data_IF_775185593115
#
_entry.id   IF_775185593115
#
_cell.length_a   1.000
_cell.length_b   1.000
_cell.length_c   1.000
_cell.angle_alpha   90.00
_cell.angle_beta   90.00
_cell.angle_gamma   90.00
#
_symmetry.space_group_name_H-M   'P 1'
#
loop_
_entity.id
_entity.type
_entity.pdbx_description
1 polymer ?
#
# COMPACT_ATOMS: atom_id res chain seq x y z
N UNK A 1 28.54 -31.71 40.36
CA UNK A 1 27.74 -30.31 38.77
C UNK A 1 28.19 -30.74 37.69
N UNK A 2 27.14 -31.16 37.01
CA UNK A 2 27.34 -31.96 35.75
C UNK A 2 26.11 -30.57 34.67
N UNK A 3 27.20 -30.35 33.33
CA UNK A 3 26.68 -29.09 32.76
C UNK A 3 26.13 -30.45 31.83
N UNK A 4 25.01 -29.71 31.46
CA UNK A 4 23.44 -30.00 30.55
C UNK A 4 24.13 -29.39 28.86
N UNK A 5 24.73 -30.18 28.13
CA UNK A 5 25.33 -29.69 26.76
C UNK A 5 23.38 -29.55 26.00
N UNK A 6 23.64 -28.40 25.64
CA UNK A 6 22.52 -27.97 24.94
C UNK A 6 22.83 -28.80 23.69
N UNK A 7 21.67 -29.61 23.13
CA UNK A 7 21.49 -29.64 21.92
C UNK A 7 20.92 -28.50 20.84
N UNK A 8 21.97 -28.15 20.11
CA UNK A 8 21.38 -26.99 18.97
C UNK A 8 21.09 -28.34 17.73
N UNK A 9 20.20 -27.43 18.18
CA UNK A 9 19.24 -28.68 16.81
C UNK A 9 18.80 -27.45 15.30
N UNK A 10 20.23 -28.39 14.66
CA UNK A 10 20.14 -27.41 13.30
C UNK A 10 18.85 -28.02 12.67
N UNK A 11 18.03 -26.35 12.16
CA UNK A 11 17.10 -26.90 11.17
C UNK A 11 17.22 -27.02 9.86
N UNK A 12 17.70 -27.63 9.40
CA UNK A 12 18.21 -28.39 8.11
C UNK A 12 16.82 -27.36 7.19
N UNK A 13 17.56 -26.06 6.55
CA UNK A 13 16.96 -25.57 5.43
C UNK A 13 16.46 -26.35 4.62
N UNK A 14 15.20 -26.90 3.87
CA UNK A 14 15.13 -28.01 2.99
C UNK A 14 14.35 -27.36 2.31
N UNK A 15 15.26 -26.51 1.35
CA UNK A 15 14.56 -26.27 -0.04
C UNK A 15 14.02 -27.33 -0.99
N UNK A 16 12.65 -27.37 -0.75
CA UNK A 16 11.92 -28.23 -1.90
C UNK A 16 12.86 -28.03 -3.06
N UNK A 17 12.44 -29.61 -4.05
CA UNK A 17 13.01 -29.51 -4.94
C UNK A 17 12.13 -29.12 -6.05
N UNK A 18 11.91 -28.02 -6.78
CA UNK A 18 11.28 -27.53 -7.62
C UNK A 18 10.62 -28.77 -9.08
N UNK A 19 9.55 -28.94 -9.15
CA UNK A 19 8.94 -29.59 -10.40
C UNK A 19 9.79 -28.90 -11.87
N UNK A 20 10.08 -29.77 -12.63
CA UNK A 20 10.25 -29.62 -13.70
C UNK A 20 9.22 -28.66 -15.10
N UNK A 21 7.83 -29.24 -14.65
CA UNK A 21 7.14 -28.15 -15.05
C UNK A 21 6.29 -26.89 -14.70
N UNK A 22 6.79 -26.56 -13.23
CA UNK A 22 6.78 -25.69 -12.45
C UNK A 22 6.77 -24.35 -13.18
N UNK A 23 5.82 -22.89 -13.08
CA UNK A 23 5.15 -22.34 -13.99
C UNK A 23 6.71 -20.86 -12.84
N UNK A 24 6.93 -20.63 -14.13
CA UNK A 24 8.32 -19.28 -13.69
C UNK A 24 7.41 -17.94 -14.04
N UNK A 25 7.65 -17.43 -12.65
CA UNK A 25 6.96 -15.83 -12.60
C UNK A 25 8.64 -15.10 -12.48
N UNK A 26 8.64 -14.37 -13.79
CA UNK A 26 9.54 -13.18 -13.53
C UNK A 26 9.40 -11.97 -12.85
N UNK A 27 10.54 -11.69 -11.90
CA UNK A 27 10.31 -10.36 -11.11
C UNK A 27 10.86 -9.39 -11.59
N UNK A 28 10.56 -8.32 -12.39
CA UNK A 28 11.65 -6.71 -13.12
C UNK A 28 11.05 -5.91 -12.18
N UNK A 29 12.63 -4.40 -11.88
CA UNK A 29 12.22 -3.64 -11.65
C UNK A 29 13.55 -3.06 -10.24
N UNK A 30 12.79 -2.33 -9.65
CA UNK A 30 13.91 -1.86 -8.52
C UNK A 30 13.82 -2.09 -6.99
N UNK A 31 14.12 -1.49 -6.44
CA UNK A 31 13.66 -2.19 -4.57
C UNK A 31 12.54 -2.31 -4.37
N UNK A 32 11.49 -1.64 -4.88
CA UNK A 32 10.34 -2.09 -4.85
C UNK A 32 9.48 -3.38 -4.89
N UNK A 33 10.30 -3.68 -6.20
CA UNK A 33 10.56 -4.43 -6.82
C UNK A 33 10.82 -5.84 -6.17
N UNK A 34 12.23 -5.70 -5.85
CA UNK A 34 13.01 -6.75 -5.30
C UNK A 34 12.11 -7.28 -3.71
N UNK A 35 11.51 -6.39 -3.14
CA UNK A 35 10.66 -6.56 -1.66
C UNK A 35 9.31 -7.14 -1.91
N UNK A 36 8.80 -6.98 -3.47
CA UNK A 36 7.23 -7.93 -3.56
C UNK A 36 8.34 -9.69 -3.67
N UNK A 37 9.73 -9.71 -4.96
CA UNK A 37 10.04 -10.97 -4.75
C UNK A 37 10.55 -11.59 -3.71
N UNK A 38 11.37 -11.18 -3.19
CA UNK A 38 11.23 -11.63 -1.47
C UNK A 38 9.96 -12.33 -0.87
N UNK A 39 8.97 -11.24 -0.97
CA UNK A 39 7.98 -11.96 -0.26
C UNK A 39 6.84 -13.02 -1.20
N UNK A 40 7.08 -13.32 -2.15
CA UNK A 40 6.32 -14.05 -3.24
C UNK A 40 7.28 -15.30 -3.18
N UNK A 41 8.69 -15.01 -3.30
CA UNK A 41 9.57 -16.46 -2.88
C UNK A 41 9.13 -17.35 -0.96
N UNK A 42 8.86 -16.36 -0.31
CA UNK A 42 8.85 -17.02 1.00
C UNK A 42 7.54 -17.54 1.06
N UNK A 43 6.19 -16.77 0.53
CA UNK A 43 4.95 -17.33 0.00
C UNK A 43 5.10 -18.73 -0.99
N UNK A 44 5.67 -18.81 -1.62
CA UNK A 44 5.67 -20.28 -2.41
C UNK A 44 7.07 -20.79 -2.19
N UNK A 45 7.89 -20.79 -0.98
CA UNK A 45 8.83 -21.61 -0.50
C UNK A 45 8.16 -23.09 -0.84
N UNK A 46 6.80 -23.51 -0.22
CA UNK A 46 6.72 -25.21 -0.21
C UNK A 46 6.16 -25.35 -1.00
N UNK A 47 5.87 -24.90 -1.68
CA UNK A 47 4.73 -24.90 -3.93
C UNK A 47 5.98 -25.43 -4.68
N UNK A 48 5.93 -26.76 -5.30
CA UNK A 48 7.02 -27.43 -6.13
C UNK A 48 6.40 -26.41 -7.45
N UNK A 49 5.42 -26.31 -7.91
CA UNK A 49 5.18 -25.86 -9.10
C UNK A 49 4.94 -24.48 -9.41
N UNK A 50 5.79 -23.57 -8.69
CA UNK A 50 6.22 -22.29 -8.76
C UNK A 50 7.49 -21.67 -8.56
N UNK A 51 8.11 -21.10 -9.33
CA UNK A 51 9.39 -20.58 -9.11
C UNK A 51 9.64 -18.63 -9.64
N UNK A 52 9.91 -18.29 -8.19
CA UNK A 52 9.87 -16.96 -8.64
C UNK A 52 10.95 -16.61 -9.00
N UNK A 53 11.54 -15.83 -10.28
CA UNK A 53 12.73 -15.56 -10.92
C UNK A 53 12.96 -13.92 -10.18
N UNK A 54 14.05 -13.82 -9.45
CA UNK A 54 14.30 -12.44 -8.97
C UNK A 54 14.96 -11.67 -9.96
N UNK A 55 14.69 -10.83 -11.01
CA UNK A 55 15.81 -10.00 -11.78
C UNK A 55 15.42 -8.69 -11.69
N UNK A 56 15.64 -8.32 -10.07
CA UNK A 56 15.38 -6.79 -10.07
C UNK A 56 16.91 -6.06 -9.63
N UNK A 57 16.79 -4.83 -9.92
CA UNK A 57 17.83 -4.05 -10.22
C UNK A 57 17.76 -2.81 -8.96
N UNK A 58 18.02 -3.31 -7.87
CA UNK A 58 17.18 -2.13 -6.80
C UNK A 58 17.38 -0.61 -6.75
N UNK A 59 18.25 -0.38 -7.29
CA UNK A 59 18.70 1.49 -7.93
C UNK A 59 18.78 1.53 -8.77
N UNK A 60 18.10 1.04 -9.76
CA UNK A 60 17.67 0.81 -11.20
C UNK A 60 16.77 2.04 -11.39
N UNK A 61 15.83 2.75 -12.69
CA UNK A 61 14.87 3.34 -12.81
C UNK A 61 14.94 3.08 -14.26
N UNK A 62 13.74 4.27 -14.53
CA UNK A 62 13.55 4.68 -16.08
C UNK A 62 14.39 5.67 -16.62
N UNK A 63 14.52 6.79 -15.57
CA UNK A 63 14.99 7.90 -16.03
C UNK A 63 16.78 8.06 -16.22
N UNK A 64 17.35 6.81 -15.36
CA UNK A 64 18.28 6.93 -15.69
C UNK A 64 19.17 5.76 -16.59
N UNK A 65 18.90 5.78 -17.75
CA UNK A 65 19.40 4.45 -18.57
C UNK A 65 20.74 4.53 -18.48
N UNK A 66 21.68 5.08 -18.31
CA UNK A 66 23.21 5.25 -18.32
C UNK A 66 23.66 4.27 -17.17
N UNK A 67 23.00 4.23 -16.04
CA UNK A 67 22.86 3.26 -14.71
C UNK A 67 22.39 1.75 -15.50
N UNK A 68 21.37 1.67 -15.61
CA UNK A 68 20.44 0.54 -16.26
C UNK A 68 20.18 0.47 -17.13
N UNK A 69 19.65 0.34 -18.40
CA UNK A 69 18.96 0.07 -19.80
C UNK A 69 18.00 -1.04 -19.56
N UNK A 70 16.44 -0.93 -19.08
CA UNK A 70 15.63 -1.69 -18.70
C UNK A 70 15.58 -1.77 -20.47
N UNK A 71 15.01 -1.04 -21.52
CA UNK A 71 14.74 -0.85 -23.15
C UNK A 71 16.04 -1.88 -23.81
N UNK A 72 17.17 -2.01 -23.44
CA UNK A 72 18.01 -2.63 -24.12
C UNK A 72 17.92 -4.23 -23.32
N UNK A 73 17.89 -4.36 -22.10
CA UNK A 73 17.65 -5.60 -21.58
C UNK A 73 16.21 -6.22 -21.56
N UNK A 74 15.50 -6.31 -21.03
CA UNK A 74 13.99 -6.63 -21.30
C UNK A 74 13.46 -7.61 -21.93
N UNK A 75 13.94 -7.67 -23.04
CA UNK A 75 13.82 -9.04 -24.19
C UNK A 75 14.51 -9.82 -23.72
N UNK A 76 15.99 -9.70 -23.45
CA UNK A 76 17.30 -10.68 -23.65
C UNK A 76 16.47 -11.44 -21.93
N UNK A 77 15.89 -10.70 -21.33
CA UNK A 77 15.54 -11.55 -19.43
C UNK A 77 14.30 -12.15 -20.16
N UNK A 78 13.53 -12.04 -20.83
CA UNK A 78 12.19 -12.63 -21.00
C UNK A 78 12.80 -13.79 -22.03
N UNK A 79 13.65 -13.95 -22.77
CA UNK A 79 14.14 -14.78 -23.95
C UNK A 79 15.14 -16.21 -22.89
N UNK A 80 15.79 -15.27 -22.09
CA UNK A 80 16.68 -16.24 -21.23
C UNK A 80 15.98 -16.88 -20.23
N UNK A 81 14.96 -16.82 -19.74
CA UNK A 81 14.32 -16.89 -18.33
C UNK A 81 13.17 -17.51 -18.49
N UNK A 82 12.45 -17.36 -19.84
CA UNK A 82 10.80 -18.11 -20.69
C UNK A 82 9.89 -18.52 -19.53
N UNK A 83 9.20 -17.26 -19.28
CA UNK A 83 8.31 -16.64 -17.93
C UNK A 83 7.29 -17.36 -18.42
N UNK A 84 6.59 -17.96 -17.41
CA UNK A 84 4.60 -18.06 -17.71
C UNK A 84 4.23 -16.65 -17.61
N UNK A 85 4.83 -15.76 -16.45
CA UNK A 85 4.07 -14.80 -16.09
C UNK A 85 5.27 -13.34 -15.89
N UNK A 86 5.30 -12.71 -16.00
CA UNK A 86 5.96 -10.95 -15.87
C UNK A 86 5.65 -10.37 -14.81
N UNK A 87 6.29 -9.80 -13.48
CA UNK A 87 5.58 -8.68 -12.58
C UNK A 87 6.54 -7.84 -12.92
N UNK A 88 6.23 -6.41 -13.72
CA UNK A 88 6.92 -5.28 -13.60
C UNK A 88 6.95 -4.35 -12.23
N UNK A 89 7.28 -4.00 -11.25
CA UNK A 89 7.48 -2.59 -10.74
C UNK A 89 8.50 -1.75 -10.64
N UNK A 90 8.32 -0.48 -11.10
CA UNK A 90 9.57 0.21 -11.70
C UNK A 90 9.09 1.89 -11.41
N UNK A 91 9.83 2.77 -10.55
CA UNK A 91 10.08 4.36 -10.71
C UNK A 91 10.53 4.87 -9.64
N UNK A 92 10.66 4.18 -7.96
CA UNK A 92 10.94 4.74 -6.80
C UNK A 92 11.99 5.17 -6.77
N UNK A 93 13.14 5.38 -7.85
CA UNK A 93 13.95 5.85 -7.96
C UNK A 93 13.91 7.11 -9.51
N UNK A 94 12.97 7.06 -9.61
CA UNK A 94 12.87 7.74 -11.22
C UNK A 94 12.31 9.34 -10.74
N UNK A 95 12.24 9.83 -9.55
CA UNK A 95 12.22 10.87 -9.24
C UNK A 95 13.76 12.24 -9.36
N UNK A 96 14.28 12.01 -10.66
CA UNK A 96 15.60 12.62 -11.00
C UNK A 96 15.65 13.05 -12.57
N UNK A 97 16.40 13.65 -12.66
CA UNK A 97 16.49 14.69 -13.73
C UNK A 97 17.43 13.55 -14.89
N UNK A 98 16.98 13.97 -16.19
CA UNK A 98 17.08 12.90 -17.49
C UNK A 98 18.66 13.67 -17.82
N UNK A 99 19.73 13.16 -17.39
CA UNK A 99 20.73 13.86 -18.30
C UNK A 99 21.48 13.48 -19.48
N UNK A 100 21.65 14.07 -20.60
CA UNK A 100 22.08 13.87 -21.96
C UNK A 100 23.50 14.58 -22.06
N UNK A 101 24.40 14.03 -23.02
CA UNK A 101 25.50 14.35 -23.53
C UNK A 101 26.06 16.23 -23.26
N UNK A 102 24.56 16.76 -23.25
CA UNK A 102 24.84 17.89 -23.61
C UNK A 102 23.70 19.02 -22.94
N UNK A 103 22.44 17.86 -22.48
CA UNK A 103 21.66 18.86 -21.42
C UNK A 103 21.00 17.93 -20.18
N UNK A 104 20.65 18.71 -18.94
CA UNK A 104 20.23 18.37 -18.03
C UNK A 104 18.93 18.54 -17.92
N UNK A 105 17.89 17.46 -18.18
CA UNK A 105 16.36 18.07 -17.95
C UNK A 105 15.64 17.72 -16.76
N UNK A 106 15.59 18.71 -15.88
CA UNK A 106 14.77 18.49 -14.60
C UNK A 106 13.32 18.09 -14.71
N UNK A 107 13.09 17.17 -13.48
CA UNK A 107 11.62 16.21 -13.33
C UNK A 107 10.67 17.36 -13.32
N UNK A 108 10.64 18.58 -13.31
CA UNK A 108 9.29 19.99 -13.41
C UNK A 108 9.37 20.31 -14.92
N UNK A 109 9.91 19.81 -15.49
CA UNK A 109 9.65 20.07 -17.02
C UNK A 109 9.23 19.17 -17.95
N UNK A 110 8.19 19.97 -18.81
CA UNK A 110 7.32 18.82 -19.37
C UNK A 110 8.11 18.08 -20.27
N UNK A 111 9.20 18.32 -21.21
CA UNK A 111 10.05 17.45 -21.42
C UNK A 111 10.35 16.39 -20.99
N UNK A 112 10.70 16.20 -19.96
CA UNK A 112 11.07 15.30 -18.81
C UNK A 112 10.09 14.19 -18.93
N UNK A 113 9.02 14.88 -18.46
CA UNK A 113 7.71 13.91 -18.61
C UNK A 113 7.30 13.22 -20.01
N UNK A 114 7.56 14.33 -20.91
CA UNK A 114 7.14 13.52 -22.31
C UNK A 114 8.34 12.43 -22.77
N UNK A 115 9.79 12.29 -22.23
CA UNK A 115 10.79 10.98 -22.62
C UNK A 115 10.28 9.83 -21.19
N UNK A 116 10.07 10.45 -19.83
CA UNK A 116 9.81 9.49 -19.25
C UNK A 116 8.46 8.76 -19.80
N UNK A 117 7.39 8.92 -20.38
CA UNK A 117 6.12 8.39 -21.11
C UNK A 117 7.01 7.82 -22.24
N UNK A 118 7.57 8.59 -22.89
CA UNK A 118 8.21 7.40 -24.25
C UNK A 118 8.21 6.30 -23.95
N UNK A 119 9.64 6.54 -22.42
CA UNK A 119 10.34 5.10 -22.51
C UNK A 119 9.70 4.07 -21.31
N UNK A 120 8.09 4.20 -20.92
CA UNK A 120 7.06 3.49 -20.10
C UNK A 120 6.49 3.04 -21.36
N UNK A 121 5.89 3.45 -22.64
CA UNK A 121 5.30 3.11 -23.63
C UNK A 121 6.72 1.91 -24.12
N UNK A 122 7.92 2.41 -24.57
CA UNK A 122 8.89 1.36 -24.92
C UNK A 122 8.73 -0.15 -24.37
N UNK A 123 8.62 0.44 -22.83
CA UNK A 123 9.28 -1.11 -21.87
C UNK A 123 7.43 -1.68 -22.07
N UNK A 124 6.62 -1.24 -22.42
CA UNK A 124 5.12 -1.93 -22.11
C UNK A 124 5.15 -2.19 -23.90
N UNK A 125 5.49 -2.05 -25.01
CA UNK A 125 5.81 -2.82 -26.22
C UNK A 125 6.32 -3.81 -25.75
N UNK A 126 7.72 -4.02 -25.22
CA UNK A 126 8.26 -4.74 -25.16
C UNK A 126 8.01 -6.35 -24.56
N UNK A 127 6.79 -6.16 -23.57
CA UNK A 127 6.82 -6.85 -22.77
C UNK A 127 5.32 -7.11 -23.77
N UNK A 128 4.21 -6.41 -23.90
CA UNK A 128 3.56 -6.95 -25.15
C UNK A 128 3.77 -8.19 -26.09
N UNK A 129 5.12 -7.21 -26.81
CA UNK A 129 5.79 -8.32 -27.96
C UNK A 129 6.32 -9.81 -27.27
N UNK A 130 6.49 -9.82 -26.62
CA UNK A 130 6.82 -11.52 -25.50
C UNK A 130 5.84 -12.31 -25.91
N UNK A 131 4.40 -11.76 -26.09
CA UNK A 131 3.75 -12.58 -25.68
C UNK A 131 3.19 -13.20 -24.91
N UNK A 132 4.19 -13.17 -23.03
CA UNK A 132 3.66 -13.45 -22.39
C UNK A 132 2.72 -12.85 -21.25
N UNK A 133 1.76 -13.05 -20.59
CA UNK A 133 0.60 -12.88 -19.68
C UNK A 133 1.85 -11.49 -19.11
N UNK A 134 1.53 -10.43 -18.43
CA UNK A 134 2.46 -9.21 -17.45
C UNK A 134 1.49 -8.11 -17.40
N UNK A 135 2.38 -8.45 -15.75
CA UNK A 135 1.57 -6.93 -14.71
C UNK A 135 2.75 -6.50 -14.42
N UNK A 136 1.94 -5.06 -14.51
CA UNK A 136 2.79 -3.33 -13.94
C UNK A 136 2.19 -3.11 -13.06
N UNK A 137 2.85 -3.45 -11.57
CA UNK A 137 2.38 -2.53 -10.17
C UNK A 137 2.38 -1.24 -10.37
N UNK A 138 1.56 -0.71 -10.08
CA UNK A 138 1.67 1.04 -9.41
C UNK A 138 2.28 1.25 -7.84
N UNK A 139 3.22 2.36 -8.28
CA UNK A 139 4.27 2.60 -7.12
C UNK A 139 2.68 2.90 -5.45
N UNK A 140 3.58 3.16 -4.64
CA UNK A 140 3.02 3.15 -3.49
C UNK A 140 3.33 4.71 -3.06
N UNK A 141 2.79 5.14 -2.47
CA UNK A 141 2.69 6.18 -1.60
C UNK A 141 4.18 6.00 -0.40
N UNK A 142 4.95 7.58 -0.51
CA UNK A 142 6.39 7.13 0.27
C UNK A 142 6.35 8.44 1.04
N UNK A 143 7.10 8.45 2.85
CA UNK A 143 7.51 9.24 3.34
C UNK A 143 7.72 10.88 3.00
N UNK A 144 8.03 11.21 1.85
CA UNK A 144 7.91 12.30 1.41
C UNK A 144 6.61 12.95 0.17
N UNK A 145 6.33 13.68 0.75
CA UNK A 145 4.97 14.37 -0.48
C UNK A 145 5.42 14.77 -1.67
N UNK A 146 6.66 14.86 -1.30
CA UNK A 146 6.80 15.22 -2.74
C UNK A 146 7.30 13.89 -3.64
N UNK A 147 7.44 13.30 -3.22
CA UNK A 147 7.40 11.84 -3.56
C UNK A 147 6.14 11.21 -3.78
N UNK A 148 5.41 11.22 -3.37
CA UNK A 148 3.93 10.45 -3.43
C UNK A 148 3.36 11.49 -4.39
N UNK A 149 3.20 12.54 -4.47
CA UNK A 149 2.81 13.59 -5.74
C UNK A 149 3.48 13.16 -6.88
N UNK A 150 4.74 12.79 -6.67
CA UNK A 150 5.44 12.50 -7.84
C UNK A 150 4.69 10.83 -8.58
N UNK A 151 4.63 9.60 -7.54
CA UNK A 151 3.71 8.52 -7.92
C UNK A 151 2.76 8.59 -8.47
N UNK A 152 1.93 9.63 -7.99
CA UNK A 152 0.62 9.84 -8.34
C UNK A 152 0.69 9.79 -9.82
N UNK A 153 1.39 10.65 -10.18
CA UNK A 153 1.88 10.88 -11.43
C UNK A 153 2.11 9.99 -12.80
N UNK A 154 3.02 9.38 -11.79
CA UNK A 154 3.64 8.16 -12.77
C UNK A 154 2.71 7.18 -12.49
N UNK A 155 1.89 6.81 -11.47
CA UNK A 155 0.67 6.04 -11.82
C UNK A 155 -0.05 5.51 -12.97
N UNK A 156 -0.33 7.39 -12.78
CA UNK A 156 -1.57 7.53 -14.37
C UNK A 156 -1.18 6.91 -15.54
N UNK A 157 0.67 7.42 -15.63
CA UNK A 157 1.21 6.83 -16.98
C UNK A 157 1.27 5.42 -16.99
N UNK A 158 1.77 4.64 -16.28
CA UNK A 158 1.89 3.56 -16.18
C UNK A 158 0.47 2.65 -16.27
N UNK A 159 -0.25 2.99 -15.51
CA UNK A 159 -1.83 2.60 -15.65
C UNK A 159 -2.04 2.92 -17.25
N UNK A 160 -2.45 4.11 -17.77
CA UNK A 160 -2.25 4.41 -19.26
C UNK A 160 -2.08 3.54 -20.61
N UNK A 161 -0.19 3.25 -20.22
CA UNK A 161 0.27 2.49 -21.35
C UNK A 161 0.47 1.29 -21.07
N UNK A 162 0.20 0.62 -19.92
CA UNK A 162 0.16 -0.52 -19.43
C UNK A 162 -1.49 -1.32 -20.18
N UNK A 163 -2.36 -0.40 -20.12
CA UNK A 163 -3.68 -1.03 -20.65
C UNK A 163 -3.59 -1.01 -22.07
N UNK A 164 -3.21 0.49 -22.93
CA UNK A 164 -2.87 0.18 -23.92
C UNK A 164 -2.07 -0.08 -24.91
N UNK A 165 -1.08 -0.78 -23.94
CA UNK A 165 -0.68 -2.19 -24.63
C UNK A 165 -1.25 -3.78 -24.12
N UNK A 166 -2.07 -3.68 -23.87
CA UNK A 166 -2.69 -5.07 -23.12
C UNK A 166 -2.35 -5.86 -21.99
N UNK A 167 -2.04 -5.08 -21.41
CA UNK A 167 -1.24 -5.53 -19.88
C UNK A 167 -1.88 -5.05 -18.79
N UNK A 168 -2.09 -5.77 -17.66
CA UNK A 168 -2.93 -5.70 -16.81
C UNK A 168 -1.87 -4.28 -15.59
N UNK A 169 -2.34 -3.53 -14.97
CA UNK A 169 -2.37 -2.56 -14.48
C UNK A 169 -2.63 -3.26 -13.38
N UNK A 170 -2.09 -3.24 -12.09
CA UNK A 170 -2.78 -3.80 -10.57
C UNK A 170 -2.14 -2.29 -9.71
N UNK A 171 -3.12 -1.64 -9.50
CA UNK A 171 -3.44 -0.66 -8.26
C UNK A 171 -3.27 -0.93 -6.80
N UNK A 172 -2.07 -0.34 -6.29
CA UNK A 172 -1.81 -0.92 -4.80
C UNK A 172 -1.91 0.32 -3.89
N UNK A 173 -2.40 1.20 -4.65
CA UNK A 173 -2.22 3.32 -3.35
C UNK A 173 -2.78 2.80 -2.25
N UNK A 174 -4.00 2.54 -2.38
CA UNK A 174 -5.09 2.35 -1.19
C UNK A 174 -3.98 1.72 0.22
N UNK A 175 -3.24 0.60 -0.60
CA UNK A 175 -3.02 -0.24 0.61
C UNK A 175 -1.72 0.35 1.41
N UNK A 176 -1.32 1.89 0.74
CA UNK A 176 -0.43 2.03 1.68
C UNK A 176 -0.45 3.64 1.57
N UNK A 177 -1.69 4.05 1.35
CA UNK A 177 -2.06 5.72 1.99
C UNK A 177 -3.18 5.71 2.93
N UNK A 178 -3.28 6.91 3.67
CA UNK A 178 -4.49 6.95 4.31
C UNK A 178 -5.64 7.78 3.96
N UNK A 179 -6.89 7.52 4.56
CA UNK A 179 -8.41 8.17 3.62
C UNK A 179 -8.01 9.24 2.94
N UNK A 180 -7.10 9.91 3.05
CA UNK A 180 -6.96 11.00 2.39
C UNK A 180 -6.17 11.07 0.84
N UNK A 181 -5.81 9.77 1.52
CA UNK A 181 -4.57 9.36 0.12
C UNK A 181 -3.19 9.98 -0.11
N UNK A 182 -2.90 9.91 0.86
CA UNK A 182 -1.24 10.62 1.88
C UNK A 182 -0.67 9.32 1.79
N UNK A 183 0.45 9.17 2.52
CA UNK A 183 1.46 8.40 2.84
C UNK A 183 1.26 7.91 4.68
N UNK A 184 1.11 6.71 4.75
CA UNK A 184 0.78 5.98 5.81
C UNK A 184 1.72 5.34 6.46
N UNK A 185 2.29 5.12 7.40
CA UNK A 185 3.23 3.90 7.66
C UNK A 185 2.12 3.21 8.50
N UNK A 186 1.34 3.09 8.49
CA UNK A 186 0.19 1.80 8.82
C UNK A 186 -1.04 1.69 8.07
N UNK A 187 -1.12 0.17 8.23
CA UNK A 187 -2.62 -0.08 7.40
C UNK A 187 -2.93 -1.44 7.10
N UNK A 188 -3.82 -2.04 6.84
CA UNK A 188 -4.65 -2.92 7.35
C UNK A 188 -3.87 -4.27 6.65
N UNK A 189 -3.18 -5.16 7.04
CA UNK A 189 -2.75 -6.69 6.96
C UNK A 189 -3.77 -7.60 5.95
N UNK A 190 -2.89 -8.40 5.71
CA UNK A 190 -3.31 -9.36 4.73
C UNK A 190 -4.40 -10.32 5.94
N UNK A 191 -5.01 -10.13 6.98
CA UNK A 191 -5.84 -10.75 7.92
C UNK A 191 -6.84 -9.61 7.89
N UNK A 192 -6.57 -8.08 7.75
CA UNK A 192 -7.51 -7.29 7.83
C UNK A 192 -7.27 -6.89 9.45
N UNK A 193 -6.42 -6.58 10.49
CA UNK A 193 -5.89 -6.40 11.31
C UNK A 193 -4.59 -5.16 10.73
N UNK A 194 -4.68 -3.63 11.87
CA UNK A 194 -3.37 -2.78 11.56
C UNK A 194 -2.12 -3.66 11.81
N UNK A 195 -1.57 -2.85 11.15
CA UNK A 195 0.01 -3.44 11.01
C UNK A 195 1.16 -2.11 10.20
N UNK A 196 1.93 -2.20 10.97
CA UNK A 196 2.86 -1.00 10.56
C UNK A 196 3.79 -1.65 9.35
N UNK A 197 3.12 -0.93 8.08
CA UNK A 197 3.13 -1.74 6.45
C UNK A 197 4.73 -0.96 6.10
N UNK A 198 5.52 0.45 6.37
CA UNK A 198 6.19 0.93 6.33
C UNK A 198 7.77 1.11 7.37
N UNK A 199 8.57 0.84 7.46
CA UNK A 199 10.10 1.17 7.88
C UNK A 199 10.20 3.05 8.25
N UNK A 200 10.62 3.30 9.30
CA UNK A 200 10.66 4.35 10.04
C UNK A 200 11.39 5.78 9.20
N UNK A 201 11.87 5.37 8.01
CA UNK A 201 12.28 6.17 7.19
C UNK A 201 11.43 6.51 5.89
N UNK A 202 10.30 6.04 6.12
CA UNK A 202 8.64 6.02 4.66
C UNK A 202 9.43 5.36 3.92
N UNK A 203 10.56 5.10 3.59
CA UNK A 203 10.80 4.09 1.80
C UNK A 203 10.80 3.07 1.79
N UNK A 204 10.96 2.18 2.57
CA UNK A 204 10.88 0.68 2.87
C UNK A 204 9.89 -0.16 3.66
N UNK A 205 9.42 -1.29 3.75
CA UNK A 205 8.69 -2.43 3.49
C UNK A 205 8.92 -2.95 4.90
N UNK A 206 8.14 -3.09 5.75
CA UNK A 206 8.59 -4.17 6.65
C UNK A 206 8.21 -5.23 6.53
N UNK A 207 8.06 -6.41 7.51
CA UNK A 207 7.83 -8.07 6.88
C UNK A 207 6.31 -7.94 6.32
N UNK A 208 5.44 -7.44 6.94
CA UNK A 208 3.82 -7.26 6.87
C UNK A 208 3.59 -6.47 6.05
N UNK A 209 4.31 -5.26 5.15
CA UNK A 209 4.17 -4.65 4.32
C UNK A 209 3.94 -5.51 2.95
N UNK A 210 5.64 -6.36 3.28
CA UNK A 210 6.13 -7.04 2.33
C UNK A 210 4.89 -7.90 1.96
N UNK A 211 4.64 -8.71 2.78
CA UNK A 211 3.05 -9.49 2.47
C UNK A 211 2.06 -8.94 2.35
N UNK A 212 1.63 -7.85 2.41
CA UNK A 212 0.89 -7.21 1.97
C UNK A 212 0.82 -6.37 0.17
N UNK A 213 2.30 -6.12 -0.23
CA UNK A 213 2.55 -6.01 -1.26
C UNK A 213 1.85 -6.97 -2.25
N UNK A 214 2.61 -8.66 -1.55
CA UNK A 214 2.83 -9.93 -2.32
C UNK A 214 0.91 -9.95 -2.54
N UNK A 215 0.22 -9.77 -1.31
CA UNK A 215 -1.32 -10.40 -1.43
C UNK A 215 -2.15 -9.67 -2.66
N UNK A 216 -1.72 -8.46 -3.23
CA UNK A 216 -2.23 -7.76 -4.27
C UNK A 216 -2.25 -8.85 -5.49
N UNK A 217 -1.07 -9.46 -5.57
CA UNK A 217 -0.70 -10.86 -6.80
C UNK A 217 -1.55 -12.12 -6.98
N UNK A 218 -2.27 -12.14 -5.35
CA UNK A 218 -2.29 -13.69 -5.24
C UNK A 218 -3.52 -13.85 -6.47
N UNK A 219 -4.89 -13.17 -6.91
CA UNK A 219 -6.00 -12.97 -7.28
C UNK A 219 -5.20 -12.99 -8.78
N UNK A 220 -4.89 -12.41 -9.43
CA UNK A 220 -4.18 -12.14 -10.72
C UNK A 220 -3.31 -13.14 -11.08
N UNK A 221 -2.57 -13.70 -10.27
CA UNK A 221 -1.58 -15.19 -10.36
C UNK A 221 -2.24 -15.87 -10.55
N UNK A 222 -3.02 -16.30 -9.83
CA UNK A 222 -4.16 -17.14 -9.96
C UNK A 222 -4.91 -17.77 -11.25
N UNK A 223 -5.76 -16.05 -11.29
CA UNK A 223 -6.14 -15.89 -12.97
C UNK A 223 -5.86 -16.41 -13.87
N UNK A 224 -4.10 -15.83 -14.17
CA UNK A 224 -3.18 -15.83 -15.31
C UNK A 224 -2.75 -17.78 -15.37
N UNK A 225 -2.35 -18.06 -14.36
CA UNK A 225 -1.50 -19.25 -13.77
C UNK A 225 -2.53 -20.27 -13.72
N UNK A 226 -3.90 -20.37 -13.52
CA UNK A 226 -4.87 -21.35 -13.04
C UNK A 226 -4.12 -22.31 -11.86
N UNK A 227 -3.34 -21.94 -11.12
CA UNK A 227 -3.08 -22.49 -9.97
C UNK A 227 -4.02 -22.30 -9.09
N UNK A 228 -4.47 -23.50 -8.43
CA UNK A 228 -5.08 -23.19 -6.62
C UNK A 228 -4.11 -22.85 -5.73
N UNK A 229 -3.89 -21.21 -5.76
CA UNK A 229 -3.50 -21.21 -4.26
C UNK A 229 -3.70 -21.83 -3.17
N UNK A 230 -3.55 -21.81 -2.26
CA UNK A 230 -3.60 -23.08 -1.27
C UNK A 230 -4.89 -22.25 -0.83
N UNK A 231 -5.47 -23.75 -0.39
CA UNK A 231 -7.21 -23.32 0.37
C UNK A 231 -6.60 -22.71 2.03
N UNK A 232 -7.12 -21.22 1.83
CA UNK A 232 -7.66 -20.77 2.89
C UNK A 232 -9.05 -20.15 3.02
N UNK A 233 -9.90 -21.48 3.72
CA UNK A 233 -11.11 -21.71 3.75
C UNK A 233 -12.20 -21.06 2.79
N UNK A 234 -12.74 -22.27 2.25
CA UNK A 234 -13.96 -22.45 1.12
C UNK A 234 -14.66 -20.97 1.57
N UNK A 235 -15.05 -20.41 0.08
CA UNK A 235 -15.43 -19.27 0.01
C UNK A 235 -17.19 -19.50 0.12
N UNK A 236 -17.69 -20.86 0.67
CA UNK A 236 -18.59 -20.67 0.93
C UNK A 236 -18.82 -21.12 2.47
N UNK A 237 -17.45 -21.20 3.62
CA UNK A 237 -17.57 -20.89 4.45
C UNK A 237 -17.55 -19.62 5.43
N UNK A 238 -17.18 -18.46 4.36
CA UNK A 238 -17.27 -16.99 4.66
C UNK A 238 -18.49 -16.68 4.71
N UNK A 239 -19.35 -17.04 3.32
CA UNK A 239 -20.56 -16.86 3.16
C UNK A 239 -21.83 -17.92 4.14
N UNK A 240 -21.28 -18.81 5.02
CA UNK A 240 -21.67 -19.55 5.70
C UNK A 240 -21.59 -18.56 7.17
N UNK A 241 -20.13 -18.01 7.39
CA UNK A 241 -20.10 -17.49 8.59
C UNK A 241 -20.89 -15.97 8.61
N UNK A 242 -20.90 -15.52 7.84
CA UNK A 242 -21.69 -13.83 7.30
C UNK A 242 -23.17 -14.26 7.68
N UNK A 243 -23.99 -15.48 7.29
CA UNK A 243 -25.21 -15.89 7.79
C UNK A 243 -25.86 -16.17 8.64
N UNK A 244 -24.30 -17.01 9.25
CA UNK A 244 -24.70 -17.43 10.36
C UNK A 244 -25.13 -16.35 11.84
N UNK A 245 -24.05 -15.18 11.43
CA UNK A 245 -24.00 -14.22 12.64
C UNK A 245 -24.73 -13.08 12.35
N UNK A 246 -25.51 -13.52 10.99
CA UNK A 246 -27.02 -12.73 10.55
C UNK A 246 -28.04 -13.07 11.39
N UNK A 247 -27.86 -14.33 11.42
CA UNK A 247 -28.87 -15.39 11.76
C UNK A 247 -29.00 -14.93 13.69
N UNK A 248 -27.87 -15.26 14.04
CA UNK A 248 -27.91 -14.78 15.49
C UNK A 248 -28.32 -13.42 16.13
N UNK A 249 -27.50 -12.70 14.98
CA UNK A 249 -28.16 -11.41 15.59
C UNK A 249 -29.98 -11.30 15.67
N UNK A 250 -30.71 -12.24 14.65
CA UNK A 250 -32.07 -11.60 14.56
C UNK A 250 -33.09 -13.07 15.44
N UNK A 251 -32.20 -13.47 16.26
CA UNK A 251 -32.58 -13.87 17.39
C UNK A 251 -32.42 -13.51 19.11
N UNK A 252 -32.17 -12.44 18.87
CA UNK A 252 -32.88 -11.69 20.10
C UNK A 252 -33.84 -11.07 20.06
N UNK A 253 -35.15 -11.50 20.66
CA UNK A 253 -36.27 -10.71 20.98
C UNK A 253 -35.59 -9.12 21.56
N UNK A 254 -36.44 -8.10 21.03
CA UNK A 254 -36.42 -7.01 21.69
C UNK A 254 -36.62 -6.78 23.13
N UNK A 255 -36.08 -6.65 24.55
CA UNK A 255 -36.01 -6.47 25.36
C UNK A 255 -37.24 -4.79 25.95
N UNK A 256 -38.13 -5.02 26.23
CA UNK A 256 -39.40 -4.04 26.37
C UNK A 256 -38.93 -2.64 26.91
N UNK A 257 -38.68 -1.91 25.81
CA UNK A 257 -38.41 -0.88 25.87
C UNK A 257 -39.24 0.15 26.49
N UNK A 258 -39.49 0.27 27.54
CA UNK A 258 -40.28 1.24 28.27
C UNK A 258 -39.99 2.64 28.51
N UNK A 259 -40.75 3.40 27.74
CA UNK A 259 -40.27 4.49 27.79
C UNK A 259 -40.52 5.00 28.35
N UNK A 260 -39.51 5.84 29.37
CA UNK A 260 -39.18 6.76 30.28
C UNK A 260 -39.77 8.15 29.27
N UNK A 261 -40.73 8.84 30.09
CA UNK A 261 -41.09 10.51 29.30
C UNK A 261 -39.41 11.29 29.65
N UNK A 262 -39.34 12.11 28.89
CA UNK A 262 -38.70 13.43 29.23
C UNK A 262 -38.65 14.18 30.66
N UNK A 263 -37.45 13.48 30.98
CA UNK A 263 -37.03 14.45 32.30
C UNK A 263 -36.96 15.97 32.38
N UNK A 264 -37.98 16.67 33.33
CA UNK A 264 -37.57 18.16 32.78
C UNK A 264 -36.28 19.17 32.78
N UNK A 265 -35.86 20.35 32.33
CA UNK A 265 -35.00 21.07 32.69
C UNK A 265 -34.11 21.32 33.83
N UNK A 266 -35.50 21.70 35.11
CA UNK A 266 -35.02 21.73 36.32
C UNK A 266 -34.99 20.64 37.36
N UNK A 267 -35.05 19.33 37.05
CA UNK A 267 -34.84 17.91 37.52
C UNK A 267 -32.91 17.46 36.72
N UNK A 268 -32.88 17.53 35.84
CA UNK A 268 -31.56 17.93 35.48
C UNK A 268 -30.53 18.24 36.56
N UNK A 269 -30.66 19.61 36.64
CA UNK A 269 -29.96 20.82 37.35
C UNK A 269 -29.59 20.09 38.75
N UNK A 270 -30.33 19.14 39.26
CA UNK A 270 -29.98 19.10 40.90
C UNK A 270 -29.20 17.61 40.88
N UNK A 271 -29.16 16.82 40.11
CA UNK A 271 -28.54 15.49 39.84
C UNK A 271 -26.90 15.55 39.85
N UNK A 272 -26.27 16.25 39.08
CA UNK A 272 -25.20 16.06 39.07
C UNK A 272 -24.37 16.74 40.44
N UNK A 273 -23.85 16.49 41.22
CA UNK A 273 -23.34 17.24 42.58
C UNK A 273 -22.19 15.85 42.56
N UNK A 274 -21.80 14.80 41.67
CA UNK A 274 -20.93 14.12 42.61
C UNK A 274 -19.87 13.06 41.30
N UNK A 275 -19.06 14.12 40.24
CA UNK A 275 -18.20 13.35 39.71
C UNK A 275 -17.18 14.33 39.24
N UNK A 276 -16.30 15.05 40.11
CA UNK A 276 -15.28 15.11 39.77
C UNK A 276 -14.45 15.84 40.97
N UNK A 277 -13.52 15.29 41.40
CA UNK A 277 -12.36 15.79 42.95
C UNK A 277 -12.78 17.16 43.36
N UNK A 278 -12.73 17.39 44.21
CA UNK A 278 -12.86 18.95 45.05
C UNK A 278 -10.98 19.31 44.86
N UNK A 279 -11.24 20.29 43.86
CA UNK A 279 -9.67 21.22 44.04
C UNK A 279 -10.19 23.04 44.37
N UNK A 280 -10.49 23.30 45.29
CA UNK A 280 -10.62 24.87 45.78
C UNK A 280 -9.65 26.08 45.16
N UNK A 281 -10.27 26.50 43.67
CA UNK A 281 -9.45 27.69 43.51
C UNK A 281 -10.75 28.81 43.74
N UNK A 282 -10.33 29.58 44.06
CA UNK A 282 -11.71 31.09 44.88
C UNK A 282 -12.00 31.75 43.19
N UNK A 283 -12.73 31.46 42.49
CA UNK A 283 -13.48 32.67 41.93
C UNK A 283 -13.71 33.67 42.58
N UNK A 284 -13.66 34.91 42.28
CA UNK A 284 -14.00 36.09 42.73
C UNK A 284 -14.79 36.25 41.74
N UNK A 285 -16.27 36.85 42.20
CA UNK A 285 -17.40 36.81 41.25
C UNK A 285 -17.05 38.29 41.20
N UNK A 286 -16.68 38.65 39.85
CA UNK A 286 -16.57 39.79 38.97
C UNK A 286 -17.82 40.14 38.10
N UNK A 287 -19.16 40.65 38.36
CA UNK A 287 -19.84 40.75 37.44
C UNK A 287 -19.41 41.67 36.48
N UNK A 288 -19.27 41.01 34.95
CA UNK A 288 -18.56 42.08 34.19
C UNK A 288 -20.29 42.11 33.66
N UNK A 289 -20.36 43.88 33.60
CA UNK A 289 -21.33 44.52 32.62
C UNK A 289 -20.22 45.17 31.40
N UNK A 290 -20.92 45.19 30.33
CA UNK A 290 -19.94 46.15 29.47
C UNK A 290 -20.42 47.37 29.42
N UNK A 291 -19.28 48.37 29.32
CA UNK A 291 -19.76 49.57 29.20
C UNK A 291 -19.62 50.02 27.59
N UNK A 292 -21.34 50.31 27.49
CA UNK A 292 -21.69 51.42 26.45
C UNK A 292 -20.62 52.28 26.18
N UNK A 293 -19.87 52.10 24.81
CA UNK A 293 -18.83 53.34 24.76
C UNK A 293 -18.62 53.49 23.38
N UNK A 294 -19.16 54.45 22.51
CA UNK A 294 -19.00 54.75 20.88
C UNK A 294 -17.49 55.10 21.22
N UNK A 295 -16.48 54.71 20.54
CA UNK A 295 -15.02 54.32 19.93
C UNK A 295 -14.69 54.15 18.60
N UNK A 296 -14.52 55.29 18.05
CA UNK A 296 -14.07 55.27 16.46
C UNK A 296 -13.06 54.45 16.38
N UNK A 297 -12.60 53.38 15.76
CA UNK A 297 -11.50 52.20 15.43
C UNK A 297 -11.89 51.48 16.12
N UNK A 298 -12.49 50.86 16.47
CA UNK A 298 -12.60 49.39 17.12
C UNK A 298 -12.51 48.12 16.06
N UNK A 299 -11.90 47.06 16.00
CA UNK A 299 -12.25 46.17 14.79
C UNK A 299 -13.45 45.04 14.68
N UNK A 300 -14.36 45.37 15.92
CA UNK A 300 -15.54 44.66 15.95
C UNK A 300 -16.63 45.57 15.68
N UNK A 301 -16.59 47.23 15.26
CA UNK A 301 -17.70 47.80 14.97
C UNK A 301 -17.92 47.80 13.57
N UNK A 302 -18.79 46.91 13.39
CA UNK A 302 -19.54 46.60 11.51
C UNK A 302 -20.75 47.12 11.14
N UNK A 303 -20.62 48.83 11.89
CA UNK A 303 -21.91 49.82 11.22
C UNK A 303 -21.46 50.73 9.94
N UNK A 304 -21.61 49.96 8.83
CA UNK A 304 -21.47 50.16 7.54
C UNK A 304 -22.28 52.11 7.64
N UNK A 305 -21.23 53.16 6.42
CA UNK A 305 -22.37 54.70 6.27
C UNK A 305 -23.31 54.01 5.72
#
# INVERSE_FOLDING_TARGET
>A
MVKQQKKIVTQKNIQTLKNENAKRILIIGDFVASAIADALKKLFTNNNDIVIMNYTIPASGLARTDYYSWQSNISKLINQNNPNVIIMMIGANDNQPITNSHNIINTDQAEWLRIYKQRIAEIAESLHASGKSWIWIGQPAFGSDLLTQKMKIFNALYKHETKKSGGYFLDIWSGFSDEEGNFSFSGYDVHGKIAKLRTNNGIYFTSEGKKKLASYLEKPLKNILNFHAFSHEDPDSTYKAIQKHRQESNSQEPSNIVRQPPMSLDDMAQKNIYLLGRRETSFIEKTWSPLNGNQKDRADNFSLP
#
